data_IF_561950838634
#
_entry.id   IF_561950838634
#
_cell.length_a   1.000
_cell.length_b   1.000
_cell.length_c   1.000
_cell.angle_alpha   90.00
_cell.angle_beta   90.00
_cell.angle_gamma   90.00
#
_symmetry.space_group_name_H-M   'P 1'
#
loop_
_entity.id
_entity.type
_entity.pdbx_description
1 polymer ?
#
# COMPACT_ATOMS: atom_id res chain seq x y z
N UNK A 1 4.03 -24.88 -13.56
CA UNK A 1 3.26 -23.09 -14.07
C UNK A 1 4.34 -22.11 -13.78
N UNK A 2 4.85 -21.50 -15.28
CA UNK A 2 5.34 -20.18 -15.00
C UNK A 2 5.43 -19.46 -14.21
N UNK A 3 6.10 -19.23 -12.88
CA UNK A 3 6.03 -17.47 -12.06
C UNK A 3 5.42 -16.51 -12.64
N UNK A 4 4.31 -15.90 -12.44
CA UNK A 4 3.61 -15.17 -13.58
C UNK A 4 4.15 -13.80 -12.51
N UNK A 5 5.52 -13.18 -13.03
CA UNK A 5 5.86 -12.07 -12.26
C UNK A 5 4.79 -10.92 -12.31
N UNK A 6 4.31 -10.87 -11.08
CA UNK A 6 3.11 -9.22 -10.64
C UNK A 6 4.70 -8.34 -10.55
N UNK A 7 4.36 -7.21 -11.47
CA UNK A 7 5.23 -5.91 -12.04
C UNK A 7 3.99 -4.52 -11.57
N UNK A 8 4.49 -3.73 -10.74
CA UNK A 8 3.52 -2.60 -10.36
C UNK A 8 4.33 -1.54 -10.62
N UNK A 9 3.96 -0.14 -11.30
CA UNK A 9 4.44 0.53 -11.37
C UNK A 9 3.44 1.72 -10.35
N UNK A 10 4.74 2.53 -9.73
CA UNK A 10 4.65 3.30 -8.62
C UNK A 10 4.90 4.72 -8.92
N UNK A 11 4.21 5.95 -9.22
CA UNK A 11 4.35 7.27 -9.34
C UNK A 11 4.78 7.47 -7.86
N UNK A 12 6.51 7.89 -8.55
CA UNK A 12 6.77 8.92 -6.95
C UNK A 12 7.41 10.63 -7.33
N UNK A 13 7.90 11.11 -6.33
CA UNK A 13 8.96 12.26 -6.79
C UNK A 13 9.90 12.10 -6.93
N UNK A 14 10.51 12.88 -8.23
CA UNK A 14 11.92 12.36 -8.38
C UNK A 14 13.19 11.88 -7.20
N UNK A 15 12.87 12.99 -6.49
CA UNK A 15 13.43 13.21 -4.96
C UNK A 15 13.67 11.44 -4.01
N UNK A 16 12.56 10.92 -4.27
CA UNK A 16 12.16 9.61 -3.13
C UNK A 16 12.54 8.87 -4.31
N UNK A 17 12.63 8.60 -5.42
CA UNK A 17 13.00 8.18 -6.25
C UNK A 17 14.99 7.59 -5.96
N UNK A 18 15.49 9.17 -6.11
CA UNK A 18 16.87 8.96 -5.75
C UNK A 18 17.01 8.35 -4.60
N UNK A 19 16.62 8.89 -3.47
CA UNK A 19 16.84 8.18 -2.20
C UNK A 19 16.73 6.71 -1.91
N UNK A 20 16.01 6.32 -2.59
CA UNK A 20 16.02 4.74 -2.69
C UNK A 20 17.03 4.38 -3.81
N UNK A 21 17.77 4.79 -4.78
CA UNK A 21 18.43 4.63 -5.51
C UNK A 21 19.85 4.42 -4.29
N UNK A 22 20.27 5.22 -3.82
CA UNK A 22 21.13 5.37 -2.29
C UNK A 22 20.82 4.39 -2.11
N UNK A 23 19.73 4.01 -1.25
CA UNK A 23 19.73 3.23 -0.21
C UNK A 23 20.14 1.67 -1.09
N UNK A 24 19.40 1.66 -2.15
CA UNK A 24 19.61 0.46 -2.71
C UNK A 24 21.45 -0.13 -2.60
N UNK A 25 21.99 0.83 -3.38
CA UNK A 25 23.56 0.98 -3.25
C UNK A 25 24.30 0.91 -2.04
N UNK A 26 24.02 1.42 -1.08
CA UNK A 26 24.26 1.48 0.63
C UNK A 26 23.88 -0.33 1.07
N UNK A 27 23.10 -0.64 0.50
CA UNK A 27 22.64 -1.93 0.58
C UNK A 27 23.35 -3.06 -0.30
N UNK A 28 23.85 -2.64 -0.84
CA UNK A 28 24.80 -3.82 -1.93
C UNK A 28 23.78 -4.25 -3.42
N UNK A 29 22.67 -3.67 -3.39
CA UNK A 29 21.91 -4.74 -4.32
C UNK A 29 21.82 -3.38 -6.20
N UNK A 30 22.06 -4.45 -6.90
CA UNK A 30 22.23 -3.75 -8.25
C UNK A 30 21.27 -3.02 -8.96
N UNK A 31 20.13 -3.07 -8.33
CA UNK A 31 19.17 -2.26 -8.76
C UNK A 31 18.03 -1.96 -8.09
N UNK A 32 17.34 -1.06 -8.00
CA UNK A 32 16.21 -0.65 -7.35
C UNK A 32 14.98 -1.50 -7.52
N UNK A 33 14.95 -2.43 -8.74
CA UNK A 33 14.15 -3.34 -8.28
C UNK A 33 14.35 -4.72 -7.84
N UNK A 34 15.41 -4.92 -7.43
CA UNK A 34 15.76 -6.11 -6.47
C UNK A 34 16.14 -5.64 -5.09
N UNK A 35 16.36 -4.72 -4.71
CA UNK A 35 16.09 -3.74 -3.72
C UNK A 35 14.38 -3.83 -2.97
N UNK A 36 13.36 -3.15 -3.47
CA UNK A 36 12.35 -2.76 -3.59
C UNK A 36 11.70 -4.46 -3.44
N UNK A 37 11.65 -5.07 -4.01
CA UNK A 37 11.38 -7.07 -3.79
C UNK A 37 12.18 -7.45 -2.97
N UNK A 38 13.11 -7.52 -2.04
CA UNK A 38 13.95 -7.82 -1.35
C UNK A 38 13.00 -7.21 0.08
N UNK A 39 12.97 -5.94 0.13
CA UNK A 39 12.43 -4.89 1.11
C UNK A 39 11.33 -5.62 1.57
N UNK A 40 10.40 -5.56 0.26
CA UNK A 40 8.98 -6.14 0.31
C UNK A 40 8.76 -7.25 1.27
N UNK A 41 9.62 -7.99 0.37
CA UNK A 41 9.68 -9.60 1.06
C UNK A 41 10.13 -9.66 2.62
N UNK A 42 10.97 -8.69 2.90
CA UNK A 42 11.88 -8.34 4.07
C UNK A 42 10.92 -7.85 5.24
N UNK A 43 10.19 -6.77 5.11
CA UNK A 43 9.39 -5.68 5.49
C UNK A 43 7.92 -6.94 6.30
N UNK A 44 8.28 -7.81 6.80
CA UNK A 44 7.51 -8.49 7.67
C UNK A 44 8.60 -9.10 8.62
N UNK A 45 9.62 -8.89 9.06
CA UNK A 45 10.41 -9.22 9.92
C UNK A 45 10.05 -8.84 10.97
N UNK A 46 8.61 -9.18 11.70
CA UNK A 46 8.57 -9.89 12.92
C UNK A 46 8.35 -8.04 14.38
N UNK A 47 8.17 -6.64 13.46
CA UNK A 47 7.75 -5.73 14.05
C UNK A 47 6.51 -5.33 13.86
N UNK A 48 6.26 -5.72 12.82
CA UNK A 48 4.70 -4.68 12.19
C UNK A 48 3.69 -5.15 11.88
N UNK A 49 3.38 -6.81 12.98
CA UNK A 49 2.16 -7.22 12.44
C UNK A 49 1.01 -6.62 13.01
N UNK A 50 1.13 -5.55 14.13
CA UNK A 50 -0.30 -5.05 14.32
C UNK A 50 -0.64 -3.82 13.21
N UNK A 51 0.36 -3.42 12.25
CA UNK A 51 0.06 -2.37 11.20
C UNK A 51 -0.10 -2.59 10.35
N UNK A 52 0.71 -4.13 9.83
CA UNK A 52 0.50 -5.00 8.13
C UNK A 52 -1.48 -5.30 8.90
N UNK A 53 -1.77 -5.59 9.99
CA UNK A 53 -3.32 -5.83 10.34
C UNK A 53 -3.94 -4.87 9.97
N UNK A 54 -3.41 -3.78 10.49
CA UNK A 54 -4.84 -2.54 10.77
C UNK A 54 -4.63 -2.11 9.18
N UNK A 55 -3.52 -2.07 8.61
CA UNK A 55 -3.59 -1.60 6.92
C UNK A 55 -4.45 -2.85 6.40
N UNK A 56 -4.52 -4.07 6.51
CA UNK A 56 -5.27 -4.98 5.83
C UNK A 56 -6.62 -4.88 5.83
N UNK A 57 -7.08 -4.57 7.34
CA UNK A 57 -8.56 -4.82 7.64
C UNK A 57 -8.75 -2.91 6.99
N UNK A 58 -8.14 -1.59 6.51
CA UNK A 58 -8.23 -1.07 6.46
C UNK A 58 -9.01 -0.89 4.58
N UNK A 59 -7.44 -1.32 3.83
CA UNK A 59 -7.86 -2.08 2.65
C UNK A 59 -8.98 -2.86 2.73
N UNK A 60 -9.41 -4.00 3.40
CA UNK A 60 -10.50 -4.58 3.10
C UNK A 60 -11.85 -4.06 3.01
N UNK A 61 -11.67 -3.14 3.78
CA UNK A 61 -12.87 -2.28 3.83
C UNK A 61 -13.00 -1.11 3.07
N UNK A 62 -11.93 -0.76 2.09
CA UNK A 62 -12.01 0.55 0.70
C UNK A 62 -12.26 -0.97 -0.05
N UNK A 63 -11.92 -2.20 0.07
CA UNK A 63 -12.35 -2.88 -1.23
C UNK A 63 -14.32 -3.73 -1.11
N UNK A 64 -14.59 -3.51 0.00
CA UNK A 64 -16.25 -3.68 0.58
C UNK A 64 -17.17 -2.17 -0.45
N UNK A 65 -16.37 -1.15 -0.22
CA UNK A 65 -16.99 -0.09 -0.33
C UNK A 65 -16.71 -0.07 -2.02
N UNK A 66 -15.80 0.16 -3.10
CA UNK A 66 -15.62 0.04 -4.06
C UNK A 66 -16.85 -1.03 -4.54
N UNK A 67 -16.43 -2.47 -4.16
CA UNK A 67 -17.49 -3.76 -4.47
C UNK A 67 -18.90 -3.18 -4.26
N UNK A 68 -19.29 -2.28 -3.58
CA UNK A 68 -20.76 -1.77 -2.69
C UNK A 68 -21.21 -0.73 -3.86
N UNK A 69 -20.20 0.10 -4.40
CA UNK A 69 -20.35 0.99 -5.73
C UNK A 69 -20.57 0.69 -6.96
N UNK A 70 -19.72 -0.64 -7.22
CA UNK A 70 -20.02 -1.33 -8.19
C UNK A 70 -21.38 -2.44 -8.35
N UNK A 71 -21.65 -2.57 -7.49
CA UNK A 71 -22.20 -4.02 -7.24
C UNK A 71 -23.27 -3.35 -6.16
N UNK A 72 -24.55 -3.83 -7.13
CA UNK A 72 -25.94 -3.67 -6.08
C UNK A 72 -26.53 -3.47 -4.76
N UNK A 73 -25.45 -3.09 -3.69
CA UNK A 73 -25.51 -2.51 -2.27
C UNK A 73 -26.78 -1.69 -1.79
N UNK A 74 -28.23 -2.08 -1.93
CA UNK A 74 -29.13 -0.91 -1.74
C UNK A 74 -29.35 -0.06 -0.63
N UNK A 75 -28.25 -0.14 0.05
CA UNK A 75 -28.68 0.24 1.72
C UNK A 75 -28.04 1.83 1.63
N UNK A 76 -26.94 1.87 0.96
CA UNK A 76 -25.95 3.25 0.88
C UNK A 76 -25.93 4.00 -0.27
N UNK A 77 -26.22 5.26 -0.33
CA UNK A 77 -26.27 6.21 -1.55
C UNK A 77 -24.91 6.66 -2.15
N UNK A 78 -24.65 6.46 -3.09
CA UNK A 78 -23.58 6.90 -3.84
C UNK A 78 -22.35 8.13 -3.24
N UNK A 79 -23.44 9.24 -2.61
CA UNK A 79 -22.56 10.38 -1.63
C UNK A 79 -21.72 9.74 -0.51
N UNK A 80 -22.38 8.50 0.01
CA UNK A 80 -22.24 8.13 1.35
C UNK A 80 -20.81 6.86 1.10
N UNK A 81 -20.82 6.63 0.51
CA UNK A 81 -20.20 5.23 -0.27
C UNK A 81 -18.22 6.33 -0.60
N UNK A 82 -18.92 7.79 -1.18
CA UNK A 82 -17.79 8.52 -1.55
C UNK A 82 -17.07 9.11 -0.04
N UNK A 83 -17.94 9.74 0.65
CA UNK A 83 -17.67 10.23 2.21
C UNK A 83 -16.96 8.94 2.71
N UNK A 84 -17.23 7.69 2.69
CA UNK A 84 -16.46 6.41 3.78
C UNK A 84 -15.57 6.64 2.72
N UNK A 85 -15.47 6.17 1.54
CA UNK A 85 -13.79 6.18 1.24
C UNK A 85 -13.00 7.00 1.22
N UNK A 86 -13.42 8.18 1.19
CA UNK A 86 -12.65 9.67 1.61
C UNK A 86 -11.68 9.43 2.64
N UNK A 87 -12.50 8.90 4.11
CA UNK A 87 -12.39 8.84 5.45
C UNK A 87 -11.60 7.67 5.42
N UNK A 88 -11.90 6.47 4.94
CA UNK A 88 -11.08 5.13 5.51
C UNK A 88 -9.68 5.67 4.52
N UNK A 89 -9.19 6.54 3.11
CA UNK A 89 -8.35 6.84 2.87
C UNK A 89 -7.07 7.96 3.54
N UNK A 90 -8.27 8.57 4.13
CA UNK A 90 -7.46 9.80 5.02
C UNK A 90 -6.89 8.63 6.56
N UNK A 91 -7.67 7.65 6.80
CA UNK A 91 -6.47 7.08 8.00
C UNK A 91 -6.14 6.41 7.49
N UNK A 92 -5.80 5.55 6.54
CA UNK A 92 -5.10 4.42 5.58
C UNK A 92 -3.57 5.67 6.03
N UNK A 93 -3.86 6.82 5.28
CA UNK A 93 -2.70 8.03 5.33
C UNK A 93 -1.94 8.41 6.62
N UNK A 94 -3.41 8.88 7.24
CA UNK A 94 -3.00 8.78 8.83
C UNK A 94 -2.20 7.50 9.43
N UNK A 95 -1.95 6.22 9.45
CA UNK A 95 -1.31 5.64 9.40
C UNK A 95 -0.19 5.35 9.75
N UNK A 96 0.07 4.85 8.13
CA UNK A 96 1.51 5.44 7.47
C UNK A 96 2.40 6.64 7.68
N UNK A 97 1.71 7.74 7.68
CA UNK A 97 2.33 9.00 8.40
C UNK A 97 2.64 8.88 10.03
N UNK A 98 1.77 8.05 10.69
CA UNK A 98 2.66 7.51 11.92
C UNK A 98 3.51 6.91 11.90
N UNK A 99 4.12 5.85 11.10
CA UNK A 99 4.76 4.78 11.27
C UNK A 99 5.68 4.87 10.07
N UNK A 100 5.68 6.16 9.86
CA UNK A 100 7.43 6.55 8.82
C UNK A 100 8.46 6.98 9.63
N UNK A 101 7.98 6.81 10.86
CA UNK A 101 9.39 7.45 11.64
C UNK A 101 9.78 6.46 12.75
#
# INVERSE_FOLDING_TARGET
MPVKTISYSIRQAPEVAARIDDMAKMNGFATRAKFMSHAALTYGGGKDEAIVAELSRISYALHQIDRAATGRLHLLKPHDIDEIGRRAKAALNSVIVRNAG
#
